data_IF_222848756484
#
_entry.id   IF_222848756484
#
_cell.length_a   1.000
_cell.length_b   1.000
_cell.length_c   1.000
_cell.angle_alpha   90.00
_cell.angle_beta   90.00
_cell.angle_gamma   90.00
#
_symmetry.space_group_name_H-M   'P 1'
#
loop_
_entity.id
_entity.type
_entity.pdbx_description
1 polymer ?
#
# COMPACT_ATOMS: atom_id res chain seq x y z
N UNK A 1 19.66 -46.23 -84.36
CA UNK A 1 17.70 -44.78 -84.07
C UNK A 1 17.08 -45.97 -83.25
N UNK A 2 15.50 -47.25 -83.09
CA UNK A 2 14.16 -47.21 -82.54
C UNK A 2 15.39 -48.23 -81.70
N UNK A 3 16.18 -49.05 -82.08
CA UNK A 3 16.67 -49.76 -80.47
C UNK A 3 17.34 -49.17 -79.63
N UNK A 4 18.13 -47.85 -79.58
CA UNK A 4 18.39 -47.09 -78.78
C UNK A 4 17.23 -46.03 -77.78
N UNK A 5 16.58 -45.28 -78.64
CA UNK A 5 15.55 -44.93 -78.24
C UNK A 5 14.93 -45.92 -76.85
N UNK A 6 14.08 -47.43 -77.40
CA UNK A 6 14.18 -47.91 -76.61
C UNK A 6 14.92 -48.26 -74.69
N UNK A 7 16.42 -47.91 -75.34
CA UNK A 7 17.55 -48.87 -74.28
C UNK A 7 17.60 -47.23 -73.32
N UNK A 8 17.20 -46.13 -73.76
CA UNK A 8 16.42 -44.84 -72.85
C UNK A 8 15.78 -44.73 -71.80
N UNK A 9 15.30 -45.48 -72.82
CA UNK A 9 13.60 -45.21 -71.99
C UNK A 9 13.62 -46.61 -70.83
N UNK A 10 14.04 -47.30 -71.50
CA UNK A 10 14.51 -48.27 -69.99
C UNK A 10 15.32 -47.82 -68.90
N UNK A 11 16.53 -47.55 -69.11
CA UNK A 11 17.38 -46.27 -68.30
C UNK A 11 16.46 -45.42 -66.88
N UNK A 12 15.80 -44.75 -68.29
CA UNK A 12 14.87 -43.38 -67.57
C UNK A 12 13.70 -44.19 -66.57
N UNK A 13 13.20 -45.53 -67.07
CA UNK A 13 12.17 -45.84 -66.08
C UNK A 13 12.72 -46.21 -64.88
N UNK A 14 14.18 -47.14 -64.87
CA UNK A 14 15.12 -47.51 -64.08
C UNK A 14 15.53 -46.83 -63.04
N UNK A 15 15.60 -45.24 -63.21
CA UNK A 15 15.64 -44.43 -62.28
C UNK A 15 14.42 -44.30 -61.88
N UNK A 16 13.41 -43.53 -62.42
CA UNK A 16 12.46 -43.48 -61.72
C UNK A 16 11.65 -44.36 -60.66
N UNK A 17 11.83 -45.51 -60.66
CA UNK A 17 11.80 -46.84 -59.93
C UNK A 17 13.11 -46.38 -58.71
N UNK A 18 13.86 -46.27 -59.08
CA UNK A 18 15.00 -45.72 -57.76
C UNK A 18 14.70 -44.21 -56.78
N UNK A 19 14.33 -43.77 -57.70
CA UNK A 19 13.60 -42.62 -56.68
C UNK A 19 12.54 -42.98 -56.25
N UNK A 20 11.65 -43.35 -56.66
CA UNK A 20 10.31 -43.97 -55.82
C UNK A 20 10.82 -44.67 -54.55
N UNK A 21 11.44 -45.85 -54.97
CA UNK A 21 12.01 -46.45 -54.18
C UNK A 21 12.55 -45.77 -52.44
N UNK A 22 13.68 -44.89 -53.30
CA UNK A 22 13.97 -44.10 -51.70
C UNK A 22 13.40 -43.30 -51.74
N UNK A 23 12.42 -42.26 -52.18
CA UNK A 23 11.01 -41.90 -51.59
C UNK A 23 10.42 -42.51 -50.58
N UNK A 24 10.08 -43.56 -50.98
CA UNK A 24 9.52 -44.81 -49.74
C UNK A 24 10.06 -45.40 -48.25
N UNK A 25 11.68 -45.54 -48.90
CA UNK A 25 11.87 -45.75 -48.03
C UNK A 25 12.26 -44.22 -46.62
N UNK A 26 12.27 -43.59 -47.17
CA UNK A 26 12.86 -42.28 -46.58
C UNK A 26 11.41 -41.44 -45.59
N UNK A 27 10.29 -41.95 -46.20
CA UNK A 27 8.85 -41.86 -45.67
C UNK A 27 8.58 -43.14 -44.66
N UNK A 28 8.85 -44.13 -45.11
CA UNK A 28 9.02 -45.21 -43.92
C UNK A 28 9.76 -45.30 -43.00
N UNK A 29 11.51 -44.44 -42.92
CA UNK A 29 11.98 -43.84 -41.87
C UNK A 29 11.34 -42.82 -41.26
N UNK A 30 10.83 -41.83 -41.84
CA UNK A 30 10.29 -40.75 -41.52
C UNK A 30 9.18 -40.80 -40.28
N UNK A 31 8.53 -42.20 -40.47
CA UNK A 31 7.17 -42.56 -40.02
C UNK A 31 7.49 -43.40 -38.62
N UNK A 32 8.64 -44.21 -38.73
CA UNK A 32 9.39 -44.60 -37.49
C UNK A 32 9.95 -43.57 -36.50
N UNK A 33 10.91 -42.66 -37.58
CA UNK A 33 10.98 -41.54 -36.68
C UNK A 33 10.09 -40.71 -35.48
N UNK A 34 8.93 -40.75 -35.99
CA UNK A 34 7.86 -39.94 -35.84
C UNK A 34 7.36 -40.90 -34.52
N UNK A 35 7.44 -42.25 -35.10
CA UNK A 35 6.26 -43.04 -34.26
C UNK A 35 7.39 -43.55 -32.94
N UNK A 36 8.78 -43.67 -32.67
CA UNK A 36 9.51 -43.55 -31.77
C UNK A 36 9.64 -41.91 -31.12
N UNK A 37 9.67 -41.00 -31.80
CA UNK A 37 9.34 -39.39 -31.22
C UNK A 37 8.44 -39.14 -30.00
N UNK A 38 7.04 -40.24 -30.65
CA UNK A 38 5.37 -40.02 -30.29
C UNK A 38 5.72 -40.53 -28.85
N UNK A 39 6.48 -42.17 -28.97
CA UNK A 39 6.70 -43.05 -27.99
C UNK A 39 7.64 -42.18 -26.57
N UNK A 40 8.61 -41.81 -27.07
CA UNK A 40 9.46 -40.94 -26.22
C UNK A 40 8.84 -39.73 -25.68
N UNK A 41 8.07 -38.91 -26.35
CA UNK A 41 7.51 -37.21 -25.96
C UNK A 41 6.39 -38.11 -25.04
N UNK A 42 5.55 -39.27 -25.10
CA UNK A 42 4.84 -39.86 -23.96
C UNK A 42 5.44 -40.44 -22.54
N UNK A 43 6.88 -41.07 -22.61
CA UNK A 43 7.05 -41.42 -21.80
C UNK A 43 7.72 -40.10 -21.28
N UNK A 44 8.35 -38.89 -21.54
CA UNK A 44 9.20 -37.96 -21.28
C UNK A 44 8.06 -37.04 -20.46
N UNK A 45 6.53 -37.07 -21.03
CA UNK A 45 5.68 -36.29 -20.10
C UNK A 45 5.22 -37.24 -19.13
N UNK A 46 5.39 -38.59 -18.76
CA UNK A 46 4.68 -39.61 -17.97
C UNK A 46 6.00 -39.50 -16.79
N UNK A 47 6.75 -39.12 -16.76
CA UNK A 47 7.99 -39.10 -15.88
C UNK A 47 8.18 -37.11 -14.75
N UNK A 48 7.97 -36.20 -16.49
CA UNK A 48 8.01 -35.08 -15.79
C UNK A 48 6.76 -35.00 -14.76
N UNK A 49 5.74 -35.57 -14.76
CA UNK A 49 4.11 -35.44 -14.07
C UNK A 49 4.90 -36.26 -12.76
N UNK A 50 5.42 -37.12 -12.71
CA UNK A 50 5.68 -37.69 -11.62
C UNK A 50 6.98 -37.23 -10.51
N UNK A 51 7.67 -36.20 -11.37
CA UNK A 51 9.36 -35.41 -10.69
C UNK A 51 8.05 -34.51 -10.13
N UNK A 52 6.92 -33.50 -10.67
CA UNK A 52 6.18 -32.54 -10.77
C UNK A 52 5.93 -32.75 -8.88
N UNK A 53 4.93 -34.47 -9.39
CA UNK A 53 3.90 -34.96 -8.17
C UNK A 53 5.04 -34.58 -7.19
N UNK A 54 6.01 -35.38 -6.98
CA UNK A 54 6.84 -35.60 -5.76
C UNK A 54 7.56 -34.40 -5.47
N UNK A 55 8.10 -33.26 -6.30
CA UNK A 55 8.36 -32.09 -5.58
C UNK A 55 6.88 -31.44 -5.13
N UNK A 56 5.93 -30.98 -5.82
CA UNK A 56 4.47 -30.25 -5.20
C UNK A 56 4.71 -31.13 -3.93
N UNK A 57 4.14 -32.42 -3.52
CA UNK A 57 4.09 -33.42 -2.46
C UNK A 57 5.27 -32.95 -0.59
N UNK A 58 6.66 -33.04 -1.68
CA UNK A 58 7.65 -32.55 -0.16
C UNK A 58 7.29 -30.98 0.00
N UNK A 59 7.26 -30.25 -0.77
CA UNK A 59 6.75 -29.06 -0.45
C UNK A 59 5.38 -28.88 0.25
N UNK A 60 4.55 -29.22 -0.06
CA UNK A 60 3.16 -29.59 1.24
C UNK A 60 3.63 -30.38 2.06
N UNK A 61 4.36 -31.38 1.94
CA UNK A 61 5.04 -31.91 3.69
C UNK A 61 5.35 -30.90 4.60
N UNK A 62 6.39 -29.67 4.27
CA UNK A 62 6.85 -28.70 4.51
C UNK A 62 5.87 -27.65 4.59
N UNK A 63 5.31 -27.05 4.14
CA UNK A 63 4.38 -25.66 4.41
C UNK A 63 2.89 -26.43 5.22
N UNK A 64 2.58 -27.59 5.23
CA UNK A 64 1.50 -28.18 5.49
C UNK A 64 1.30 -28.06 7.14
N UNK A 65 2.93 -28.44 7.90
CA UNK A 65 2.90 -28.23 9.04
C UNK A 65 3.20 -27.18 9.73
N UNK A 66 3.47 -25.69 9.14
CA UNK A 66 3.91 -24.41 9.10
C UNK A 66 2.23 -23.95 9.04
N UNK A 67 1.60 -24.13 8.37
CA UNK A 67 0.05 -23.98 8.10
C UNK A 67 -0.86 -24.23 9.51
N UNK A 68 -0.83 -25.48 9.75
CA UNK A 68 -1.61 -25.85 11.06
C UNK A 68 -0.50 -25.12 12.42
N UNK A 69 0.64 -25.15 12.31
CA UNK A 69 1.34 -24.01 13.62
C UNK A 69 0.67 -22.71 13.60
N UNK A 70 0.14 -21.71 12.38
CA UNK A 70 0.05 -20.72 12.04
C UNK A 70 -1.53 -21.19 12.79
N UNK A 71 -2.66 -22.01 12.29
CA UNK A 71 -4.19 -22.26 12.27
C UNK A 71 -4.28 -22.34 14.13
N UNK A 72 -3.44 -23.05 14.56
CA UNK A 72 -3.25 -22.82 15.96
C UNK A 72 -2.68 -21.91 16.90
N UNK A 73 -1.77 -21.33 15.78
CA UNK A 73 -1.16 -19.92 16.66
C UNK A 73 -2.58 -19.00 16.62
N UNK A 74 -3.22 -18.69 15.40
CA UNK A 74 -4.65 -18.13 15.70
C UNK A 74 -5.46 -18.26 16.26
N UNK A 75 -5.89 -19.84 16.80
CA UNK A 75 -7.03 -19.85 17.99
C UNK A 75 -6.64 -19.85 19.31
N UNK A 76 -5.58 -19.82 19.67
CA UNK A 76 -4.91 -20.00 20.78
C UNK A 76 -4.08 -18.58 21.53
N UNK A 77 -3.34 -17.55 20.26
CA UNK A 77 -2.37 -16.59 21.17
C UNK A 77 -2.77 -15.04 20.22
N UNK A 78 -4.54 -14.89 19.49
CA UNK A 78 -4.48 -14.15 19.04
C UNK A 78 -5.09 -12.73 19.73
N UNK A 79 -5.07 -12.99 20.94
CA UNK A 79 -5.33 -12.10 22.07
C UNK A 79 -4.20 -11.83 23.43
N UNK A 80 -3.06 -12.31 22.83
CA UNK A 80 -1.57 -12.13 23.31
C UNK A 80 -1.26 -10.82 23.22
N UNK A 81 0.09 -10.84 24.06
CA UNK A 81 0.73 -8.94 23.75
C UNK A 81 1.54 -9.30 23.20
N UNK A 82 1.66 -10.50 22.12
CA UNK A 82 2.93 -10.89 21.20
C UNK A 82 1.88 -10.79 20.00
N UNK A 83 1.09 -10.12 20.00
CA UNK A 83 -0.43 -10.53 18.68
C UNK A 83 0.87 -10.25 17.42
N UNK A 84 1.68 -8.87 17.11
CA UNK A 84 2.26 -8.99 16.23
C UNK A 84 3.29 -9.59 15.19
N UNK A 85 3.34 -10.83 16.15
CA UNK A 85 4.38 -12.15 15.88
C UNK A 85 3.61 -12.84 15.28
N UNK A 86 2.12 -13.34 16.00
CA UNK A 86 1.35 -14.21 15.97
C UNK A 86 0.50 -14.19 14.38
N UNK A 87 0.04 -12.37 13.93
CA UNK A 87 0.03 -11.90 12.59
C UNK A 87 0.89 -12.13 11.57
N UNK A 88 1.65 -11.86 11.89
CA UNK A 88 3.05 -11.99 10.97
C UNK A 88 3.64 -13.67 10.42
N UNK A 89 3.67 -14.00 11.32
CA UNK A 89 3.50 -15.44 11.33
C UNK A 89 2.43 -16.32 10.34
N UNK A 90 1.30 -15.91 10.43
CA UNK A 90 -0.03 -16.17 9.97
C UNK A 90 0.18 -15.87 8.21
N UNK A 91 0.25 -14.59 7.85
CA UNK A 91 1.11 -13.77 6.92
C UNK A 91 2.10 -14.33 6.31
N UNK A 92 3.01 -14.99 7.04
CA UNK A 92 4.33 -15.37 6.37
C UNK A 92 3.92 -16.99 6.34
N UNK A 93 3.07 -18.06 6.65
CA UNK A 93 2.22 -18.81 6.46
C UNK A 93 1.93 -18.93 5.15
N UNK A 94 0.86 -18.29 5.13
CA UNK A 94 -0.15 -17.97 4.14
C UNK A 94 0.72 -17.82 2.83
N UNK A 95 1.72 -16.64 2.72
CA UNK A 95 2.85 -16.16 1.49
C UNK A 95 3.42 -17.31 0.91
N UNK A 96 4.20 -18.72 2.29
CA UNK A 96 4.79 -19.16 1.39
C UNK A 96 4.35 -20.31 0.97
N UNK A 97 2.72 -20.51 1.91
CA UNK A 97 2.22 -21.26 1.16
C UNK A 97 1.67 -21.18 -0.54
N UNK A 98 1.05 -19.94 -0.44
CA UNK A 98 0.96 -19.18 -2.22
C UNK A 98 2.04 -18.88 -3.05
N UNK A 99 3.55 -18.70 -2.55
CA UNK A 99 4.09 -18.14 -3.27
C UNK A 99 4.92 -19.53 -3.62
N UNK A 100 5.52 -20.53 -2.51
CA UNK A 100 6.18 -21.65 -2.75
C UNK A 100 5.66 -23.02 -3.34
N UNK A 101 3.92 -23.13 -3.08
CA UNK A 101 3.17 -23.94 -3.37
C UNK A 101 3.15 -23.80 -5.00
N UNK A 102 2.69 -22.62 -4.91
CA UNK A 102 1.54 -22.63 -6.02
C UNK A 102 2.86 -22.21 -7.78
N UNK A 103 4.00 -22.31 -8.10
CA UNK A 103 4.94 -21.60 -9.09
C UNK A 103 5.25 -23.50 -10.04
N UNK A 104 4.78 -24.53 -9.47
CA UNK A 104 5.19 -26.04 -10.01
C UNK A 104 3.45 -26.82 -10.18
N UNK A 105 2.90 -25.94 -9.65
CA UNK A 105 1.15 -26.54 -10.57
C UNK A 105 1.11 -26.14 -12.27
N UNK A 106 1.26 -27.10 -13.14
CA UNK A 106 1.51 -26.80 -14.32
C UNK A 106 0.99 -25.93 -15.34
N UNK A 107 -0.86 -25.79 -15.23
CA UNK A 107 -1.65 -24.81 -15.41
C UNK A 107 -2.13 -23.81 -14.77
N UNK A 108 -2.34 -23.58 -13.22
CA UNK A 108 -2.91 -22.48 -13.05
C UNK A 108 -1.98 -21.88 -11.55
N UNK A 109 -0.30 -21.97 -11.82
CA UNK A 109 0.14 -21.61 -10.70
C UNK A 109 0.23 -20.06 -10.77
N UNK A 110 0.85 -19.77 -11.93
CA UNK A 110 1.30 -18.30 -12.56
C UNK A 110 -0.27 -17.58 -11.80
N UNK A 111 -1.41 -17.84 -12.28
CA UNK A 111 -2.61 -17.12 -12.02
C UNK A 111 -2.85 -17.19 -10.98
N UNK A 112 -2.67 -17.99 -9.73
CA UNK A 112 -3.42 -17.73 -8.46
C UNK A 112 -1.93 -16.80 -7.83
N UNK A 113 -1.23 -16.93 -8.13
CA UNK A 113 0.11 -15.98 -7.17
C UNK A 113 -0.55 -14.54 -8.35
N UNK A 114 -0.74 -14.21 -9.40
CA UNK A 114 -1.14 -12.93 -9.64
C UNK A 114 -2.16 -12.24 -9.11
N UNK A 115 -3.36 -13.23 -9.22
CA UNK A 115 -4.59 -12.93 -8.57
C UNK A 115 -4.52 -12.17 -6.96
N UNK A 116 -4.03 -13.37 -6.38
CA UNK A 116 -3.44 -12.70 -5.31
C UNK A 116 -3.03 -11.71 -4.50
N UNK A 117 -1.82 -11.62 -5.62
CA UNK A 117 -0.95 -10.46 -5.25
C UNK A 117 -1.93 -9.13 -5.73
N UNK A 118 -2.63 -9.14 -6.86
CA UNK A 118 -3.24 -7.74 -7.30
C UNK A 118 -4.28 -7.80 -6.09
N UNK A 119 -5.00 -8.45 -5.99
CA UNK A 119 -5.90 -8.16 -4.63
C UNK A 119 -5.81 -7.73 -3.61
N UNK A 120 -4.16 -8.61 -3.25
CA UNK A 120 -3.91 -7.87 -1.85
C UNK A 120 -3.15 -6.32 -2.19
N UNK A 121 -2.53 -5.92 -3.33
CA UNK A 121 -2.25 -4.97 -3.54
C UNK A 121 -3.26 -3.69 -3.76
N UNK A 122 -4.40 -4.33 -4.59
CA UNK A 122 -5.56 -2.77 -4.45
C UNK A 122 -6.29 -3.21 -3.17
N UNK A 123 -6.23 -3.95 -2.02
CA UNK A 123 -6.86 -3.98 -0.70
C UNK A 123 -5.65 -2.66 0.06
N UNK A 124 -4.51 -3.39 0.30
CA UNK A 124 -3.52 -2.59 1.12
C UNK A 124 -3.22 -1.34 0.46
N UNK A 125 -3.39 -0.68 -0.87
CA UNK A 125 -3.31 0.32 -1.19
C UNK A 125 -4.21 0.97 -0.89
N UNK A 126 -5.88 0.64 -1.04
CA UNK A 126 -6.93 1.18 -0.72
C UNK A 126 -7.09 1.74 0.71
N UNK A 127 -6.48 0.76 1.36
CA UNK A 127 -6.59 0.97 3.00
C UNK A 127 -5.67 2.00 3.59
N UNK A 128 -4.33 2.25 2.81
CA UNK A 128 -3.61 3.08 2.89
C UNK A 128 -3.91 4.42 2.37
N UNK A 129 -4.27 4.62 1.31
CA UNK A 129 -5.03 5.95 0.54
C UNK A 129 -6.34 6.30 1.54
N UNK A 130 -6.79 5.74 2.13
CA UNK A 130 -8.28 5.67 2.89
C UNK A 130 -7.58 6.37 4.47
N UNK A 131 -6.29 5.71 4.97
CA UNK A 131 -5.86 6.19 6.29
C UNK A 131 -4.86 7.42 5.91
N UNK A 132 -4.38 8.01 4.93
CA UNK A 132 -3.71 9.03 4.75
C UNK A 132 -4.91 9.88 4.26
N UNK A 133 -5.34 9.64 3.73
CA UNK A 133 -6.79 10.67 3.69
C UNK A 133 -7.28 11.42 5.07
N UNK A 134 -7.27 10.68 5.87
CA UNK A 134 -8.31 10.72 7.26
C UNK A 134 -7.10 11.59 7.84
N UNK A 135 -5.50 10.73 7.77
CA UNK A 135 -4.58 11.62 8.85
C UNK A 135 -4.60 12.95 7.88
N UNK A 136 -4.20 13.61 6.26
CA UNK A 136 -4.63 14.73 5.78
C UNK A 136 -5.11 15.51 6.35
N UNK A 137 -6.90 15.05 6.56
CA UNK A 137 -7.98 15.23 6.74
C UNK A 137 -7.89 15.91 8.10
N UNK A 138 -7.07 15.54 9.26
CA UNK A 138 -6.97 15.72 10.62
C UNK A 138 -5.80 17.41 10.89
N UNK A 139 -5.09 16.51 9.65
CA UNK A 139 -3.74 17.45 9.61
C UNK A 139 -4.30 19.28 9.25
N UNK A 140 -5.01 18.84 7.79
CA UNK A 140 -5.82 20.31 7.46
C UNK A 140 -7.16 20.94 8.58
N UNK A 141 -7.77 19.97 9.21
CA UNK A 141 -8.41 20.22 10.13
C UNK A 141 -7.48 21.01 11.39
N UNK A 142 -6.77 21.01 11.90
CA UNK A 142 -5.53 21.01 12.79
C UNK A 142 -5.12 22.73 12.39
N UNK A 143 -4.90 22.45 10.76
CA UNK A 143 -4.49 23.76 9.82
C UNK A 143 -5.34 24.83 9.91
N UNK A 144 -6.70 24.77 9.15
CA UNK A 144 -7.88 25.29 9.54
C UNK A 144 -7.91 25.80 10.70
N UNK A 145 -7.90 25.19 11.89
CA UNK A 145 -8.20 26.03 12.83
C UNK A 145 -7.23 26.93 13.62
N UNK A 146 -6.31 27.27 12.93
CA UNK A 146 -5.49 28.03 13.63
C UNK A 146 -5.34 29.77 13.00
N UNK A 147 -6.61 30.58 13.37
CA UNK A 147 -6.16 31.13 13.79
C UNK A 147 -7.21 31.87 14.56
N UNK A 148 -8.55 31.57 14.30
CA UNK A 148 -9.80 31.40 15.02
C UNK A 148 -9.68 31.24 16.74
N UNK A 149 -9.34 29.59 16.51
CA UNK A 149 -9.12 28.75 17.42
C UNK A 149 -7.90 29.11 18.20
N UNK A 150 -7.14 29.57 17.93
CA UNK A 150 -5.34 29.75 18.73
C UNK A 150 -5.59 30.82 19.13
N UNK A 151 -6.23 31.87 19.37
CA UNK A 151 -7.15 32.71 20.51
C UNK A 151 -7.87 32.49 21.64
N UNK A 152 -8.50 31.09 21.77
CA UNK A 152 -9.05 30.29 22.60
C UNK A 152 -8.19 29.22 23.39
N UNK A 153 -7.34 28.84 23.05
CA UNK A 153 -6.17 27.95 24.11
C UNK A 153 -4.89 28.85 24.63
N UNK A 154 -4.92 29.98 24.52
CA UNK A 154 -3.91 30.62 24.88
C UNK A 154 -3.98 30.48 26.23
N UNK A 155 -3.19 29.81 26.99
CA UNK A 155 -2.89 29.69 28.18
C UNK A 155 -2.84 31.41 28.74
N UNK A 156 -3.82 31.79 29.76
CA UNK A 156 -3.85 33.04 30.46
C UNK A 156 -2.02 33.39 31.32
N UNK A 157 -1.42 32.39 31.97
CA UNK A 157 -0.11 32.46 32.37
C UNK A 157 0.25 32.70 31.07
N UNK A 158 0.22 32.40 30.02
CA UNK A 158 1.51 32.78 28.81
C UNK A 158 1.46 33.40 28.33
N UNK A 159 0.16 34.31 28.03
CA UNK A 159 -0.80 35.40 27.64
C UNK A 159 -0.24 36.40 28.55
N UNK A 160 0.28 36.73 29.53
CA UNK A 160 0.45 37.51 30.56
C UNK A 160 2.26 37.76 31.11
N UNK A 161 2.92 36.05 30.85
CA UNK A 161 4.03 36.54 30.92
C UNK A 161 4.53 37.50 29.42
N UNK A 162 3.86 37.07 28.28
CA UNK A 162 4.35 37.71 27.12
C UNK A 162 3.95 38.96 27.01
N UNK A 163 2.92 39.38 27.64
CA UNK A 163 2.34 41.09 27.74
C UNK A 163 3.53 41.85 28.29
N UNK A 164 3.93 40.60 29.74
CA UNK A 164 5.13 41.29 30.43
C UNK A 164 6.39 41.78 29.54
N UNK A 165 6.78 40.95 28.71
CA UNK A 165 7.84 41.14 27.79
C UNK A 165 7.51 41.93 26.91
N UNK A 166 6.55 42.56 26.66
CA UNK A 166 6.40 43.49 24.92
C UNK A 166 6.06 42.62 24.12
N UNK A 167 5.51 41.23 24.13
CA UNK A 167 5.39 40.27 23.13
C UNK A 167 4.19 39.85 22.70
N UNK A 168 3.76 39.80 21.21
CA UNK A 168 2.07 39.49 21.13
C UNK A 168 1.94 38.17 21.26
N UNK A 169 1.07 38.09 22.54
CA UNK A 169 1.20 36.19 22.15
C UNK A 169 0.42 35.31 21.10
N UNK A 170 0.12 36.23 20.03
CA UNK A 170 -0.77 35.84 18.91
C UNK A 170 0.57 35.35 17.81
N UNK A 171 1.15 36.07 17.33
CA UNK A 171 2.32 35.94 16.59
C UNK A 171 3.97 36.38 17.06
N UNK A 172 3.84 36.53 18.24
CA UNK A 172 5.42 36.26 18.53
C UNK A 172 6.11 37.31 18.75
N UNK A 173 5.83 38.38 18.02
CA UNK A 173 6.28 39.93 17.60
C UNK A 173 6.37 41.10 18.81
N UNK A 174 7.09 41.45 19.12
CA UNK A 174 8.03 42.58 19.86
C UNK A 174 6.01 43.49 19.77
N UNK A 175 5.56 43.94 20.27
CA UNK A 175 4.70 44.99 20.29
C UNK A 175 4.82 46.16 21.65
N UNK A 176 5.19 47.20 21.06
CA UNK A 176 5.46 48.15 22.30
C UNK A 176 4.46 49.14 23.26
N UNK A 177 4.32 48.82 23.91
CA UNK A 177 2.67 48.36 25.42
C UNK A 177 3.34 49.96 26.58
N UNK A 178 4.21 50.56 25.93
CA UNK A 178 5.12 51.78 26.75
C UNK A 178 4.18 52.99 26.73
N UNK A 179 3.55 52.85 25.98
CA UNK A 179 2.32 54.12 25.51
C UNK A 179 1.05 54.13 26.15
N UNK A 180 0.94 53.28 26.98
CA UNK A 180 -0.60 52.55 27.89
C UNK A 180 -2.22 52.64 26.67
N UNK A 181 -1.40 52.81 25.37
CA UNK A 181 -2.94 53.14 24.80
C UNK A 181 -2.94 52.06 23.56
N UNK A 182 -1.93 51.55 23.43
CA UNK A 182 -1.86 50.47 22.20
C UNK A 182 -3.01 48.91 22.24
N UNK A 183 -4.01 48.85 22.47
CA UNK A 183 -4.91 47.98 22.26
C UNK A 183 -4.70 46.87 21.19
N UNK A 184 -4.49 46.76 20.49
CA UNK A 184 -3.82 45.96 19.15
C UNK A 184 -2.66 45.88 18.76
N UNK A 185 -2.34 44.42 18.22
CA UNK A 185 -1.11 44.23 17.64
C UNK A 185 -1.14 45.32 16.39
N UNK A 186 -0.09 45.75 15.81
CA UNK A 186 0.27 46.18 14.41
C UNK A 186 0.16 45.04 13.44
N UNK A 187 0.82 43.94 13.52
CA UNK A 187 1.89 42.92 12.97
C UNK A 187 0.12 41.94 12.85
N UNK A 188 -0.49 41.60 13.67
CA UNK A 188 -1.54 40.55 13.59
C UNK A 188 -2.79 40.76 13.65
N UNK A 189 -3.11 42.30 14.28
CA UNK A 189 -4.70 42.88 14.54
C UNK A 189 -5.32 42.35 15.57
N UNK A 190 -4.77 41.21 16.54
CA UNK A 190 -4.80 40.68 17.87
C UNK A 190 -5.37 42.14 18.84
N UNK A 191 -6.65 41.95 19.21
CA UNK A 191 -7.05 42.84 20.55
C UNK A 191 -6.10 42.46 21.55
N UNK A 192 -5.27 43.14 22.14
CA UNK A 192 -3.98 42.83 23.45
C UNK A 192 -5.04 43.35 24.58
N UNK A 193 -5.56 44.70 25.35
CA UNK A 193 -6.92 45.40 26.05
C UNK A 193 -7.94 45.90 25.47
N UNK A 194 -8.88 45.46 25.85
CA UNK A 194 -9.90 46.29 26.28
C UNK A 194 -10.61 46.65 27.51
N UNK A 195 -11.39 47.94 26.82
CA UNK A 195 -12.32 48.76 27.96
C UNK A 195 -12.82 47.05 29.46
N UNK A 196 -13.01 47.62 30.39
CA UNK A 196 -13.69 46.83 31.21
C UNK A 196 -15.45 46.77 30.85
N UNK A 197 -16.28 46.23 30.45
CA UNK A 197 -17.29 46.74 31.01
C UNK A 197 -18.31 47.32 32.03
N UNK A 198 -17.69 47.07 32.96
CA UNK A 198 -18.29 47.04 34.70
C UNK A 198 -17.44 48.62 34.87
N UNK A 199 -16.83 48.52 34.48
CA UNK A 199 -15.54 49.85 35.23
C UNK A 199 -14.92 51.05 34.65
N UNK A 200 -14.77 50.19 32.94
CA UNK A 200 -14.42 50.79 31.66
C UNK A 200 -12.37 51.16 31.85
N UNK A 201 -12.01 50.29 33.29
CA UNK A 201 -10.52 50.39 33.64
C UNK A 201 -9.98 49.25 32.14
N UNK A 202 -8.96 50.26 31.22
CA UNK A 202 -7.98 49.25 30.13
C UNK A 202 -7.72 47.75 31.03
N UNK A 203 -8.23 46.59 30.42
CA UNK A 203 -7.93 44.84 30.91
C UNK A 203 -7.08 44.39 30.07
N UNK A 204 -6.30 43.67 30.13
CA UNK A 204 -6.09 42.24 28.61
C UNK A 204 -7.30 41.51 28.68
N UNK A 205 -7.72 41.51 27.39
CA UNK A 205 -8.08 40.45 26.46
C UNK A 205 -8.45 39.20 26.87
N UNK A 206 -7.12 38.88 27.64
CA UNK A 206 -6.79 37.50 27.82
C UNK A 206 -7.12 36.88 29.34
N UNK A 207 -7.38 38.14 30.20
CA UNK A 207 -7.60 38.46 31.38
C UNK A 207 -9.01 37.81 32.42
N UNK A 208 -9.05 36.78 32.67
CA UNK A 208 -10.57 36.17 33.32
C UNK A 208 -11.28 37.07 34.20
N UNK A 209 -10.70 38.22 34.82
CA UNK A 209 -11.25 38.84 35.82
C UNK A 209 -10.32 40.48 35.32
N UNK A 210 -11.22 41.46 35.70
CA UNK A 210 -10.61 42.65 35.86
C UNK A 210 -9.98 43.39 37.12
N UNK A 211 -8.53 43.48 36.52
CA UNK A 211 -7.76 43.78 37.88
C UNK A 211 -8.41 44.76 38.28
N UNK A 212 -8.87 46.01 38.26
CA UNK A 212 -9.44 47.15 38.67
C UNK A 212 -10.80 46.89 39.63
N UNK A 213 -11.69 46.12 39.23
CA UNK A 213 -13.19 45.94 39.81
C UNK A 213 -13.60 44.45 40.07
N UNK A 214 -12.35 43.38 39.84
CA UNK A 214 -12.90 41.99 39.82
C UNK A 214 -14.23 41.18 38.93
N UNK A 215 -14.58 42.42 38.04
CA UNK A 215 -15.79 41.72 37.16
C UNK A 215 -14.99 40.71 36.32
N UNK A 216 -15.83 39.45 36.35
CA UNK A 216 -15.92 38.51 35.34
C UNK A 216 -15.59 38.97 33.82
N UNK A 217 -14.64 37.70 32.95
CA UNK A 217 -14.41 38.22 31.21
C UNK A 217 -15.57 37.17 30.94
N UNK A 218 -17.08 37.47 31.27
CA UNK A 218 -18.27 36.72 30.46
C UNK A 218 -18.63 38.12 29.96
N UNK A 219 -19.31 38.22 28.70
CA UNK A 219 -20.22 38.57 27.91
C UNK A 219 -19.76 39.67 26.81
N UNK A 220 -18.35 39.73 25.79
CA UNK A 220 -18.24 40.62 24.95
C UNK A 220 -18.67 39.71 23.68
N UNK A 221 -20.13 39.73 23.17
CA UNK A 221 -20.13 39.60 21.86
C UNK A 221 -19.30 40.59 20.83
N UNK A 222 -18.99 39.32 19.83
CA UNK A 222 -18.33 39.67 18.75
C UNK A 222 -19.47 41.17 18.12
N UNK A 223 -19.13 42.20 17.61
CA UNK A 223 -19.70 42.99 16.63
C UNK A 223 -19.85 42.59 15.41
N UNK A 224 -21.49 42.30 15.60
CA UNK A 224 -22.01 41.64 14.41
C UNK A 224 -21.49 42.82 13.39
N UNK A 225 -21.10 42.28 12.01
CA UNK A 225 -20.53 43.42 10.91
C UNK A 225 -22.16 43.36 9.92
N UNK A 226 -22.37 44.39 10.39
CA UNK A 226 -23.47 44.97 9.04
C UNK A 226 -23.33 45.59 7.84
#
# INVERSE_FOLDING_TARGET
MKDEEGRRNDQVLALEKQLLDISQSMNANQAELNQLGRKASAELASATRKLELRVFLYRLALTLPLLLLAGWLFVRKRNSTYWPFAWGFIFFALFAFFVELVPYLPSYGGYVRYTVGIVLTLILGRQAVVALNRYLQRQQQAEQLSDAERRRTLDYDVAQARLAKQVCPGCERSVDLKDGTTDFCPHCGIGLFQPCPACGARRSTFSHYCHACGAASGSGQAPGVA
#
